data_IF_694459075709
#
_entry.id   IF_694459075709
#
_cell.length_a   1.000
_cell.length_b   1.000
_cell.length_c   1.000
_cell.angle_alpha   90.00
_cell.angle_beta   90.00
_cell.angle_gamma   90.00
#
_symmetry.space_group_name_H-M   'P 1'
#
loop_
_entity.id
_entity.type
_entity.pdbx_description
1 polymer ?
#
# COMPACT_ATOMS: atom_id res chain seq x y z
N UNK A 1 -1.50 28.73 -9.11
CA UNK A 1 -1.75 27.08 -9.15
C UNK A 1 -1.59 27.01 -7.60
N UNK A 2 -2.10 26.52 -6.26
CA UNK A 2 -1.39 26.49 -5.07
C UNK A 2 -1.13 24.82 -4.39
N UNK A 3 -0.02 25.10 -3.79
CA UNK A 3 0.61 23.88 -3.31
C UNK A 3 -0.15 23.60 -2.09
N UNK A 4 -0.49 22.40 -1.52
CA UNK A 4 -0.67 22.02 -0.23
C UNK A 4 0.66 20.81 0.43
N UNK A 5 0.86 21.43 1.52
CA UNK A 5 1.95 19.86 1.88
C UNK A 5 1.19 19.01 2.49
N UNK A 6 0.83 17.45 2.02
CA UNK A 6 0.03 16.38 3.12
C UNK A 6 0.92 15.98 3.14
N UNK A 7 0.81 15.18 4.45
CA UNK A 7 1.62 13.79 5.26
C UNK A 7 0.21 12.65 5.10
N UNK A 8 0.79 11.17 4.36
CA UNK A 8 0.15 10.19 4.36
C UNK A 8 -0.89 10.06 5.51
N UNK A 9 -0.53 10.27 7.01
CA UNK A 9 -1.06 9.50 8.23
C UNK A 9 -1.83 10.94 8.80
N UNK A 10 -1.71 12.25 8.26
CA UNK A 10 -2.18 12.94 9.11
C UNK A 10 -3.28 14.10 8.23
N UNK A 11 -4.13 14.68 8.64
CA UNK A 11 -5.09 15.96 7.64
C UNK A 11 -4.24 16.81 7.81
N UNK A 12 -4.13 17.90 6.67
CA UNK A 12 -3.99 19.23 6.60
C UNK A 12 -4.98 20.52 6.48
N UNK A 13 -4.82 21.36 7.44
CA UNK A 13 -5.54 22.49 7.13
C UNK A 13 -4.94 23.85 6.81
N UNK A 14 -5.62 24.76 5.58
CA UNK A 14 -4.88 26.11 5.28
C UNK A 14 -6.08 26.76 5.23
N UNK A 15 -5.71 27.94 6.12
CA UNK A 15 -6.73 29.15 5.75
C UNK A 15 -5.91 29.97 4.29
N UNK A 16 -6.43 30.50 3.42
CA UNK A 16 -6.40 31.57 2.64
C UNK A 16 -6.52 32.98 2.77
N UNK A 17 -5.73 34.00 2.44
CA UNK A 17 -6.13 34.96 2.56
C UNK A 17 -7.40 35.79 2.07
N UNK A 18 -7.89 35.21 1.21
CA UNK A 18 -9.61 35.22 1.07
C UNK A 18 -10.42 34.36 2.13
N UNK A 19 -10.30 33.79 3.56
CA UNK A 19 -10.94 33.28 4.31
C UNK A 19 -11.65 32.10 3.90
N UNK A 20 -11.13 31.11 2.53
CA UNK A 20 -11.27 30.18 2.35
C UNK A 20 -10.34 28.96 3.24
N UNK A 21 -11.30 27.98 3.93
CA UNK A 21 -10.55 26.92 4.50
C UNK A 21 -10.52 26.00 3.56
N UNK A 22 -9.33 25.21 3.65
CA UNK A 22 -9.07 23.73 2.92
C UNK A 22 -8.47 23.18 3.73
N UNK A 23 -9.03 21.78 4.19
CA UNK A 23 -8.76 20.60 4.86
C UNK A 23 -8.44 19.34 3.55
N UNK A 24 -7.41 18.83 3.77
CA UNK A 24 -6.43 18.08 2.81
C UNK A 24 -6.67 16.95 3.79
N UNK A 25 -7.21 15.39 3.58
CA UNK A 25 -7.00 14.55 4.47
C UNK A 25 -6.59 13.28 3.43
N UNK A 26 -5.71 12.67 4.23
CA UNK A 26 -5.03 11.31 3.23
C UNK A 26 -6.41 9.83 3.28
N UNK A 27 -6.25 9.71 2.27
CA UNK A 27 -7.67 8.69 2.55
C UNK A 27 -6.23 7.28 2.42
N UNK A 28 -6.89 6.53 3.75
CA UNK A 28 -6.07 5.63 4.42
C UNK A 28 -6.90 4.17 3.99
N UNK A 29 -6.23 3.51 3.18
CA UNK A 29 -6.79 1.99 3.10
C UNK A 29 -6.73 0.93 3.90
N UNK A 30 -7.83 0.56 4.57
CA UNK A 30 -7.59 -0.69 5.73
C UNK A 30 -7.08 -1.63 4.94
N UNK A 31 -6.16 -2.22 5.23
CA UNK A 31 -5.50 -3.73 4.59
C UNK A 31 -5.70 -4.47 6.32
N UNK A 32 -6.06 -5.74 5.61
CA UNK A 32 -5.71 -6.78 6.49
C UNK A 32 -4.06 -7.06 6.80
N UNK A 33 -4.11 -7.58 7.85
CA UNK A 33 -2.81 -7.93 8.51
C UNK A 33 -2.31 -9.49 7.91
N UNK A 34 -1.58 -9.73 7.19
CA UNK A 34 -1.32 -10.85 6.09
C UNK A 34 -0.48 -12.04 7.78
N UNK A 35 -1.24 -12.99 7.41
CA UNK A 35 -1.12 -14.39 8.08
C UNK A 35 0.89 -15.30 7.77
N UNK A 36 0.76 -16.15 8.33
CA UNK A 36 2.26 -16.33 8.17
C UNK A 36 1.79 -17.01 6.51
N UNK A 37 1.02 -17.37 6.45
CA UNK A 37 1.24 -18.59 4.77
C UNK A 37 1.43 -17.20 3.75
N UNK A 38 0.51 -16.45 3.92
CA UNK A 38 0.77 -14.65 3.03
C UNK A 38 2.28 -14.49 3.18
N UNK A 39 2.58 -14.24 4.04
CA UNK A 39 4.21 -13.89 4.39
C UNK A 39 5.24 -15.25 3.76
N UNK A 40 4.84 -16.30 3.94
CA UNK A 40 5.54 -17.15 3.23
C UNK A 40 5.36 -16.94 1.94
N UNK A 41 4.63 -17.60 1.06
CA UNK A 41 4.28 -17.36 -0.18
C UNK A 41 4.29 -16.02 -1.16
N UNK A 42 4.64 -14.92 0.16
CA UNK A 42 5.40 -13.58 -0.87
C UNK A 42 6.51 -13.64 -0.85
N UNK A 43 7.19 -14.01 -0.03
CA UNK A 43 8.31 -14.30 -0.15
C UNK A 43 8.97 -15.18 -1.46
N UNK A 44 8.24 -16.25 -1.97
CA UNK A 44 8.35 -17.13 -3.32
C UNK A 44 8.01 -16.09 -4.61
N UNK A 45 7.34 -15.13 -4.02
CA UNK A 45 6.68 -14.05 -5.09
C UNK A 45 7.46 -13.06 -6.14
N UNK A 46 8.18 -12.72 -4.77
CA UNK A 46 8.91 -11.18 -4.90
C UNK A 46 10.56 -12.12 -5.05
N UNK A 47 11.00 -12.94 -4.80
CA UNK A 47 12.26 -13.76 -5.52
C UNK A 47 11.85 -14.07 -6.93
N UNK A 48 10.63 -14.69 -7.35
CA UNK A 48 10.21 -15.04 -8.73
C UNK A 48 10.85 -14.02 -9.81
N UNK A 49 10.82 -13.99 -10.56
CA UNK A 49 11.00 -12.80 -11.58
C UNK A 49 9.66 -12.61 -12.41
N UNK A 50 8.54 -13.91 -12.86
CA UNK A 50 6.89 -13.41 -12.81
C UNK A 50 6.84 -14.92 -12.20
N UNK A 51 5.40 -14.77 -11.85
CA UNK A 51 4.36 -15.78 -11.63
C UNK A 51 2.87 -16.06 -12.49
N UNK A 52 2.76 -17.29 -12.87
CA UNK A 52 1.83 -17.33 -13.18
C UNK A 52 0.63 -16.89 -12.06
N UNK A 53 0.57 -17.50 -10.84
CA UNK A 53 -0.08 -17.12 -9.94
C UNK A 53 0.52 -17.43 -8.43
N UNK A 54 0.06 -17.06 -7.35
CA UNK A 54 -0.13 -17.22 -5.77
C UNK A 54 -1.28 -17.73 -5.09
N UNK A 55 -1.31 -18.66 -4.01
CA UNK A 55 -2.45 -18.79 -3.19
C UNK A 55 -2.47 -19.28 -1.96
N UNK A 56 -3.30 -18.78 -1.13
CA UNK A 56 -3.10 -19.12 0.22
C UNK A 56 -4.48 -19.97 0.69
N UNK A 57 -4.71 -20.37 -0.45
CA UNK A 57 -6.06 -21.17 -0.50
C UNK A 57 -5.55 -22.79 -0.24
N UNK A 58 -5.69 -23.19 0.89
CA UNK A 58 -4.93 -24.66 1.13
C UNK A 58 -5.76 -25.70 0.16
N UNK A 59 -4.75 -26.27 -0.32
CA UNK A 59 -5.26 -27.48 -1.24
C UNK A 59 -4.40 -29.06 -1.24
N UNK A 60 -5.31 -29.69 -1.11
CA UNK A 60 -4.45 -31.17 -0.10
C UNK A 60 -3.83 -31.07 0.82
N UNK A 61 -2.55 -31.14 1.10
CA UNK A 61 -1.65 -31.07 2.07
C UNK A 61 -0.82 -29.74 2.04
N UNK A 62 -1.15 -28.73 1.09
CA UNK A 62 -0.24 -27.71 0.63
C UNK A 62 -0.95 -26.38 1.39
N UNK A 63 -0.69 -25.66 2.42
CA UNK A 63 -1.38 -24.42 2.55
C UNK A 63 -1.42 -23.32 1.96
N UNK A 64 -0.97 -23.24 1.24
CA UNK A 64 -0.74 -21.92 0.06
C UNK A 64 0.50 -22.58 -0.91
N UNK A 65 0.73 -21.87 -2.02
CA UNK A 65 1.32 -22.16 -3.24
C UNK A 65 1.57 -21.32 -4.45
N UNK A 66 2.93 -20.91 -4.81
CA UNK A 66 3.37 -20.35 -5.89
C UNK A 66 3.58 -21.35 -7.02
N UNK A 67 2.99 -20.70 -7.96
CA UNK A 67 3.71 -21.07 -9.85
C UNK A 67 4.22 -20.39 -10.33
N UNK A 68 6.21 -20.39 -10.38
CA UNK A 68 6.22 -19.23 -10.77
C UNK A 68 6.19 -19.41 -12.42
N UNK A 69 6.44 -18.58 -13.49
CA UNK A 69 6.72 -19.04 -14.90
C UNK A 69 8.00 -19.68 -14.84
N UNK A 70 9.56 -19.51 -14.30
CA UNK A 70 10.63 -20.13 -13.92
C UNK A 70 10.53 -20.65 -12.57
N UNK A 71 10.81 -21.47 -12.42
CA UNK A 71 10.99 -21.82 -10.87
C UNK A 71 12.63 -21.95 -11.26
N UNK A 72 13.55 -21.24 -9.65
CA UNK A 72 14.91 -20.80 -10.05
C UNK A 72 15.00 -21.24 -7.75
N UNK A 73 16.29 -21.45 -7.70
CA UNK A 73 16.61 -21.66 -6.77
C UNK A 73 16.67 -20.98 -5.38
N UNK A 74 17.04 -19.84 -6.02
CA UNK A 74 16.51 -17.95 -5.32
C UNK A 74 15.00 -18.43 -4.89
N UNK A 75 14.13 -18.23 -5.80
CA UNK A 75 12.98 -18.31 -5.68
C UNK A 75 12.67 -19.20 -4.86
N UNK A 76 12.76 -20.61 -5.03
CA UNK A 76 12.44 -21.86 -3.88
C UNK A 76 12.81 -20.97 -2.75
N UNK A 77 14.07 -21.24 -2.33
CA UNK A 77 14.66 -20.61 -1.05
C UNK A 77 14.37 -19.95 0.01
N UNK A 78 13.71 -18.89 -1.00
CA UNK A 78 13.48 -17.63 -0.14
C UNK A 78 12.47 -17.67 1.31
N UNK A 79 11.60 -18.12 2.05
CA UNK A 79 11.11 -18.52 2.77
C UNK A 79 11.98 -19.04 3.69
N UNK A 80 12.59 -19.79 3.06
CA UNK A 80 13.70 -20.67 4.01
C UNK A 80 15.02 -19.80 5.01
N UNK A 81 15.74 -18.66 3.36
CA UNK A 81 16.43 -17.89 3.66
C UNK A 81 15.84 -16.64 4.72
N UNK A 82 14.96 -16.46 4.77
CA UNK A 82 14.32 -15.54 5.55
C UNK A 82 13.91 -16.07 7.30
N UNK A 83 14.09 -17.23 7.48
CA UNK A 83 13.51 -17.86 8.58
C UNK A 83 12.48 -18.51 8.77
N UNK A 84 11.53 -18.79 7.72
CA UNK A 84 9.80 -19.67 8.13
C UNK A 84 10.53 -20.42 8.10
N UNK A 85 9.08 -21.26 8.77
CA UNK A 85 8.89 -22.66 9.24
C UNK A 85 8.29 -23.15 7.75
N UNK A 86 8.45 -24.31 7.96
CA UNK A 86 7.08 -25.37 7.04
C UNK A 86 8.47 -25.62 5.69
N UNK A 87 9.45 -25.00 5.47
CA UNK A 87 10.34 -24.98 4.38
C UNK A 87 11.10 -26.02 3.72
N UNK A 88 10.71 -27.39 4.43
CA UNK A 88 11.12 -28.70 4.23
C UNK A 88 11.15 -28.92 2.52
N UNK A 89 9.68 -28.62 1.96
CA UNK A 89 9.71 -29.48 0.75
C UNK A 89 10.32 -28.18 -0.46
N UNK A 90 10.69 -26.64 0.42
CA UNK A 90 10.94 -25.84 -0.39
C UNK A 90 12.47 -25.93 -0.58
N UNK A 91 13.36 -26.52 0.73
CA UNK A 91 14.65 -27.08 0.73
C UNK A 91 14.63 -28.43 -0.35
N UNK A 92 13.79 -29.15 -0.30
CA UNK A 92 14.02 -30.44 -1.05
C UNK A 92 13.83 -30.04 -2.44
N UNK A 93 12.95 -29.29 -3.29
CA UNK A 93 13.25 -29.05 -4.76
C UNK A 93 14.10 -28.03 -4.67
N UNK A 94 15.07 -27.57 -4.22
CA UNK A 94 16.08 -26.78 -4.46
C UNK A 94 17.12 -27.78 -4.51
N UNK A 95 17.35 -28.53 -3.36
CA UNK A 95 18.72 -29.22 -3.99
C UNK A 95 18.76 -30.55 -4.38
N UNK A 96 17.56 -31.35 -4.48
CA UNK A 96 17.04 -32.50 -4.96
C UNK A 96 16.66 -32.19 -6.53
N UNK A 97 15.52 -31.13 -6.87
CA UNK A 97 15.14 -30.75 -8.10
C UNK A 97 15.51 -30.04 -9.06
N UNK A 98 16.10 -28.90 -8.10
CA UNK A 98 16.95 -27.72 -8.83
C UNK A 98 18.64 -27.83 -8.98
N UNK A 99 19.21 -29.09 -8.01
CA UNK A 99 20.74 -29.59 -8.14
C UNK A 99 21.08 -28.58 -7.51
N UNK A 100 20.79 -27.95 -6.98
CA UNK A 100 21.46 -26.42 -6.13
C UNK A 100 21.89 -26.54 -4.51
N UNK A 101 22.98 -26.23 -3.87
CA UNK A 101 22.85 -26.30 -2.31
C UNK A 101 22.34 -25.22 -1.83
N UNK A 102 20.96 -25.80 -0.92
CA UNK A 102 20.35 -24.75 -0.68
C UNK A 102 21.23 -23.85 0.06
N UNK A 103 22.08 -24.23 1.08
CA UNK A 103 22.84 -23.05 1.89
C UNK A 103 23.38 -21.97 1.02
N UNK A 104 24.49 -22.55 -0.38
CA UNK A 104 24.97 -21.51 -1.30
C UNK A 104 23.63 -20.31 -1.37
N UNK A 105 22.53 -20.69 -1.91
CA UNK A 105 21.53 -19.37 -2.73
C UNK A 105 20.88 -18.42 -1.53
N UNK A 106 21.09 -19.17 -0.18
CA UNK A 106 20.48 -18.53 0.69
C UNK A 106 20.77 -17.01 0.73
N UNK A 107 21.69 -16.66 0.66
CA UNK A 107 22.32 -15.40 0.65
C UNK A 107 22.07 -14.36 -0.38
N UNK A 108 21.63 -15.38 -1.92
CA UNK A 108 21.33 -14.35 -2.43
C UNK A 108 19.97 -14.00 -2.29
N UNK A 109 19.13 -14.94 -1.98
CA UNK A 109 17.60 -14.83 -1.97
C UNK A 109 17.21 -14.22 -0.41
N UNK A 110 18.04 -13.94 0.83
CA UNK A 110 17.98 -12.68 1.44
C UNK A 110 18.37 -11.31 1.09
N UNK A 111 19.47 -11.48 0.37
CA UNK A 111 19.76 -9.90 -0.07
C UNK A 111 18.31 -9.44 -1.26
N UNK A 112 18.20 -10.21 -1.64
CA UNK A 112 16.66 -9.68 -2.72
C UNK A 112 15.46 -9.31 -1.46
N UNK A 113 14.96 -10.38 -0.54
CA UNK A 113 14.26 -10.18 0.43
C UNK A 113 14.39 -8.89 1.55
N UNK A 114 15.54 -8.28 1.43
CA UNK A 114 15.95 -7.72 2.49
C UNK A 114 15.98 -5.70 1.44
N UNK A 115 16.41 -6.19 -0.01
CA UNK A 115 16.10 -4.81 -0.83
C UNK A 115 14.68 -4.66 -0.95
N UNK A 116 14.00 -5.51 -1.13
CA UNK A 116 12.49 -5.67 -1.37
C UNK A 116 11.41 -6.17 -0.19
N UNK A 117 11.51 -5.73 1.41
CA UNK A 117 10.86 -6.11 2.52
C UNK A 117 9.30 -4.99 2.13
N UNK A 118 9.28 -4.25 1.53
CA UNK A 118 8.17 -3.65 0.86
C UNK A 118 7.29 -4.54 0.02
N UNK A 119 7.96 -4.43 -0.89
CA UNK A 119 7.19 -5.59 -1.94
C UNK A 119 6.93 -6.62 -1.39
N UNK A 120 7.79 -7.54 -0.68
CA UNK A 120 7.29 -8.50 0.15
C UNK A 120 5.79 -8.39 0.99
N UNK A 121 5.78 -7.27 1.54
CA UNK A 121 4.80 -6.80 2.62
C UNK A 121 3.16 -6.30 1.55
N UNK A 122 3.49 -5.68 0.95
CA UNK A 122 2.32 -5.48 0.14
C UNK A 122 1.90 -6.83 -1.10
N UNK A 123 2.42 -7.34 -1.24
CA UNK A 123 2.34 -9.14 -1.90
C UNK A 123 1.38 -9.83 -0.73
N UNK A 124 1.74 -9.68 0.09
CA UNK A 124 1.44 -10.55 1.43
C UNK A 124 0.60 -9.98 1.79
N UNK A 125 -0.18 -8.37 1.85
CA UNK A 125 -1.23 -8.45 2.05
C UNK A 125 -2.17 -8.24 0.72
N UNK A 126 -2.10 -8.30 -0.44
CA UNK A 126 -2.55 -8.43 -1.08
C UNK A 126 -3.04 -9.95 -1.66
N UNK A 127 -2.13 -11.08 -1.28
CA UNK A 127 -2.77 -12.29 -1.17
C UNK A 127 -3.57 -12.70 0.30
N UNK A 128 -3.46 -11.95 1.34
CA UNK A 128 -4.28 -12.13 2.33
C UNK A 128 -6.12 -11.39 2.24
N UNK A 129 -6.22 -10.60 1.15
CA UNK A 129 -6.96 -9.68 0.73
C UNK A 129 -7.76 -10.50 0.03
N UNK A 130 -7.20 -11.50 -1.31
CA UNK A 130 -7.34 -11.65 -2.58
C UNK A 130 -7.74 -13.38 -2.35
N UNK A 131 -6.90 -13.75 -1.30
CA UNK A 131 -6.57 -15.09 -1.44
C UNK A 131 -5.78 -16.03 -2.83
N UNK A 132 -5.85 -15.17 -3.57
CA UNK A 132 -5.34 -15.69 -4.53
C UNK A 132 -4.86 -14.91 -5.81
N UNK A 133 -3.61 -14.35 -6.57
CA UNK A 133 -3.41 -13.57 -7.03
C UNK A 133 -2.45 -14.07 -8.31
N UNK A 134 -2.45 -13.06 -9.50
CA UNK A 134 -1.39 -13.55 -10.32
C UNK A 134 -0.42 -12.43 -10.88
N UNK A 135 0.05 -12.64 -11.69
CA UNK A 135 1.22 -11.39 -11.94
C UNK A 135 0.46 -9.68 -12.56
N UNK A 136 -0.66 -9.37 -12.50
CA UNK A 136 -0.84 -8.57 -12.43
C UNK A 136 -1.10 -7.71 -11.13
N UNK A 137 -0.92 -8.51 -9.98
CA UNK A 137 -1.71 -8.38 -9.29
C UNK A 137 -0.08 -7.91 -8.59
N UNK A 138 0.59 -8.91 -8.67
CA UNK A 138 2.62 -8.40 -8.37
C UNK A 138 2.44 -7.09 -8.76
N UNK A 139 2.72 -6.97 -10.12
CA UNK A 139 2.66 -5.44 -10.47
C UNK A 139 1.91 -4.84 -9.98
N UNK A 140 0.54 -4.28 -9.58
CA UNK A 140 0.01 -3.65 -8.65
C UNK A 140 0.90 -3.39 -7.11
N UNK A 141 1.22 -4.28 -6.73
CA UNK A 141 2.20 -4.49 -5.30
C UNK A 141 3.21 -3.79 -5.86
N UNK A 142 4.14 -3.36 -6.84
CA UNK A 142 4.73 -2.87 -6.82
C UNK A 142 5.09 -1.50 -7.19
N UNK A 143 3.84 -1.29 -8.06
CA UNK A 143 2.96 0.37 -7.74
C UNK A 143 2.59 0.73 -7.24
N UNK A 144 2.30 0.34 -5.80
CA UNK A 144 1.82 0.69 -4.83
C UNK A 144 2.54 1.01 -3.87
N UNK A 145 3.90 -0.15 -3.49
CA UNK A 145 5.16 0.49 -3.03
C UNK A 145 5.88 1.80 -3.46
N UNK A 146 6.34 1.72 -4.94
CA UNK A 146 6.51 2.74 -5.69
C UNK A 146 6.17 4.21 -5.26
N UNK A 147 4.86 4.02 -5.65
CA UNK A 147 3.80 5.28 -5.34
C UNK A 147 4.18 6.02 -4.11
N UNK A 148 3.95 4.96 -2.90
CA UNK A 148 4.18 5.19 -1.44
C UNK A 148 5.13 5.98 -1.42
N UNK A 149 6.76 5.79 -1.95
CA UNK A 149 8.19 5.98 -1.70
C UNK A 149 8.34 7.32 -2.56
N UNK A 150 7.51 7.48 -3.70
CA UNK A 150 7.49 8.68 -4.62
C UNK A 150 6.24 9.49 -3.45
N UNK A 151 5.48 9.36 -2.79
CA UNK A 151 4.92 10.31 -1.93
C UNK A 151 3.62 10.40 -2.80
N UNK A 152 3.10 9.50 -3.34
CA UNK A 152 1.49 9.34 -4.17
C UNK A 152 0.74 8.65 -3.49
N UNK A 153 -0.51 9.47 -3.33
CA UNK A 153 -0.96 8.99 -2.65
C UNK A 153 -3.06 9.24 -2.73
N UNK A 154 -3.90 9.06 -2.72
CA UNK A 154 -5.11 9.12 -2.86
C UNK A 154 -5.39 10.57 -1.47
N UNK A 155 -6.00 11.31 -1.61
CA UNK A 155 -6.22 12.49 -0.99
C UNK A 155 -7.33 13.08 -1.05
N UNK A 156 -8.54 13.17 -0.06
CA UNK A 156 -9.38 14.21 -0.13
C UNK A 156 -9.59 15.46 0.34
N UNK A 157 -9.53 16.25 -0.62
CA UNK A 157 -9.84 18.14 -0.35
C UNK A 157 -11.13 18.25 0.08
N UNK A 158 -11.60 19.31 0.95
CA UNK A 158 -12.29 19.46 1.08
C UNK A 158 -12.12 21.14 1.69
N UNK A 159 -13.15 22.27 0.60
CA UNK A 159 -12.93 23.60 1.05
C UNK A 159 -13.89 24.21 1.36
N UNK A 160 -14.34 24.86 2.27
CA UNK A 160 -15.12 25.79 2.92
C UNK A 160 -15.03 27.33 2.17
N UNK A 161 -15.28 27.82 1.56
CA UNK A 161 -15.22 29.06 1.38
C UNK A 161 -16.21 30.44 2.61
N UNK A 162 -15.38 31.57 2.07
CA UNK A 162 -15.83 32.83 3.08
C UNK A 162 -17.45 32.71 2.92
N UNK A 163 -18.06 32.58 1.90
CA UNK A 163 -19.72 32.56 2.48
C UNK A 163 -19.88 31.33 3.14
N UNK A 164 -19.58 30.07 2.88
CA UNK A 164 -19.99 29.14 4.01
C UNK A 164 -20.03 27.81 2.89
N UNK A 165 -19.89 28.18 1.72
CA UNK A 165 -20.07 26.70 0.73
C UNK A 165 -19.05 25.56 0.96
N UNK A 166 -19.69 24.88 1.04
CA UNK A 166 -18.82 23.22 1.31
C UNK A 166 -18.22 22.49 -0.61
N UNK A 167 -16.95 22.43 -0.77
CA UNK A 167 -16.93 21.61 -1.92
C UNK A 167 -15.74 20.51 -1.46
N UNK A 168 -16.28 19.26 -2.08
CA UNK A 168 -15.03 18.19 -1.44
C UNK A 168 -14.48 17.40 -2.87
N UNK A 169 -13.79 16.67 -3.03
CA UNK A 169 -12.96 15.98 -4.04
C UNK A 169 -12.32 15.41 -3.38
N UNK A 170 -11.76 14.19 -4.61
CA UNK A 170 -10.66 13.42 -4.11
C UNK A 170 -9.16 13.85 -5.33
N UNK A 171 -8.05 13.34 -4.93
CA UNK A 171 -7.25 13.93 -6.32
C UNK A 171 -5.77 13.19 -5.46
N UNK A 172 -5.09 12.88 -6.24
CA UNK A 172 -3.52 12.68 -5.80
C UNK A 172 -2.31 13.81 -5.62
N UNK A 173 -1.64 12.87 -4.38
CA UNK A 173 -0.45 13.80 -4.35
C UNK A 173 0.62 12.99 -4.72
N UNK A 174 1.74 14.50 -4.90
CA UNK A 174 2.70 14.01 -5.84
C UNK A 174 4.03 14.36 -5.02
N UNK A 175 4.84 13.79 -4.26
CA UNK A 175 5.69 13.85 -3.42
C UNK A 175 5.01 15.05 -2.18
N UNK A 176 4.23 14.13 -2.00
CA UNK A 176 3.23 14.52 -1.01
C UNK A 176 3.00 15.95 -0.89
N UNK A 177 2.61 16.46 -2.08
CA UNK A 177 2.41 17.77 -2.01
C UNK A 177 0.79 17.78 -3.56
N UNK A 178 -0.40 18.44 -2.74
CA UNK A 178 -1.41 18.43 -3.52
C UNK A 178 -2.07 20.01 -4.43
N UNK A 179 -2.29 20.02 -5.29
CA UNK A 179 -2.47 21.35 -5.84
C UNK A 179 -3.68 21.22 -6.36
N UNK A 180 -3.85 22.76 -5.48
CA UNK A 180 -5.42 23.51 -5.66
C UNK A 180 -5.75 23.64 -6.51
N UNK A 181 -6.89 23.85 -7.27
CA UNK A 181 -7.53 24.42 -8.06
C UNK A 181 -7.55 25.89 -7.65
N UNK A 182 -7.49 26.65 -8.93
CA UNK A 182 -6.79 28.48 -8.57
C UNK A 182 -8.65 29.17 -7.84
N UNK A 183 -9.43 28.30 -8.38
CA UNK A 183 -10.96 28.86 -8.31
C UNK A 183 -11.78 27.82 -8.06
N UNK A 184 -12.08 28.12 -6.76
CA UNK A 184 -13.15 27.75 -5.44
C UNK A 184 -14.78 27.54 -5.71
N UNK A 185 -14.74 28.00 -7.45
CA UNK A 185 -16.08 28.84 -8.00
C UNK A 185 -16.93 28.01 -8.81
N UNK A 186 -16.29 26.42 -8.96
CA UNK A 186 -16.81 25.57 -9.40
C UNK A 186 -18.03 24.65 -8.87
N UNK A 187 -19.08 24.92 -8.35
CA UNK A 187 -19.58 23.32 -7.28
C UNK A 187 -19.92 22.19 -8.62
N UNK A 188 -19.23 21.09 -7.65
CA UNK A 188 -19.70 19.60 -7.25
C UNK A 188 -20.81 19.29 -6.31
N UNK A 189 -21.56 19.76 -6.42
CA UNK A 189 -22.85 19.56 -5.45
C UNK A 189 -22.72 18.37 -4.44
N UNK A 190 -22.28 18.51 -3.40
CA UNK A 190 -22.45 17.22 -2.52
C UNK A 190 -23.74 17.44 -1.74
N UNK A 191 -24.34 16.26 -1.50
CA UNK A 191 -25.66 15.86 -0.55
C UNK A 191 -25.93 16.71 0.93
N UNK A 192 -26.65 17.24 0.92
CA UNK A 192 -26.77 17.87 1.88
C UNK A 192 -26.78 17.21 3.71
N UNK A 193 -26.67 15.86 3.49
CA UNK A 193 -26.65 15.49 5.07
C UNK A 193 -24.06 15.11 4.88
N UNK A 194 -23.77 15.34 3.75
CA UNK A 194 -22.42 15.26 4.38
C UNK A 194 -21.95 16.74 4.81
N UNK A 195 -22.63 17.84 5.04
CA UNK A 195 -22.14 19.11 5.20
C UNK A 195 -22.00 19.43 6.74
N UNK A 196 -22.60 18.55 7.42
CA UNK A 196 -22.53 18.66 9.11
C UNK A 196 -21.55 17.88 9.33
N UNK A 197 -20.78 16.64 8.92
CA UNK A 197 -19.90 15.84 9.79
C UNK A 197 -18.79 16.68 8.88
N UNK A 198 -18.46 17.12 7.59
CA UNK A 198 -17.59 18.06 7.27
C UNK A 198 -17.42 19.21 8.47
N UNK A 199 -18.20 19.92 8.66
CA UNK A 199 -18.30 21.02 9.54
C UNK A 199 -17.57 21.30 11.22
N UNK A 200 -18.04 19.84 11.52
CA UNK A 200 -17.52 19.54 12.84
C UNK A 200 -16.34 18.70 12.69
N UNK A 201 -15.79 18.30 11.76
CA UNK A 201 -14.15 17.66 11.74
C UNK A 201 -13.74 18.24 11.45
N UNK A 202 -13.92 20.03 10.78
CA UNK A 202 -13.21 20.92 10.74
C UNK A 202 -12.88 21.91 12.06
N UNK A 203 -14.07 22.16 12.60
CA UNK A 203 -13.81 22.79 13.67
C UNK A 203 -13.26 21.61 14.90
N UNK A 204 -13.13 20.65 15.13
CA UNK A 204 -12.91 19.61 16.45
C UNK A 204 -11.64 20.03 16.19
N UNK A 205 -10.65 19.33 14.73
CA UNK A 205 -9.37 19.81 14.17
C UNK A 205 -8.93 21.32 14.89
N UNK A 206 -9.93 22.48 14.39
CA UNK A 206 -9.11 23.54 15.14
C UNK A 206 -9.04 23.93 16.16
N UNK A 207 -10.01 23.32 17.31
CA UNK A 207 -9.54 23.29 18.73
C UNK A 207 -8.84 22.78 19.70
N UNK A 208 -8.10 21.57 18.78
CA UNK A 208 -7.23 20.96 18.89
C UNK A 208 -5.69 21.87 18.98
N UNK A 209 -5.61 22.22 18.15
CA UNK A 209 -4.80 23.47 17.58
C UNK A 209 -3.99 24.44 18.71
N UNK A 210 -5.73 24.84 19.06
CA UNK A 210 -5.27 26.47 19.69
C UNK A 210 -5.05 26.16 21.01
N UNK A 211 -5.21 24.98 21.83
CA UNK A 211 -4.51 24.10 23.44
C UNK A 211 -3.68 23.65 23.60
N UNK A 212 -2.72 24.11 22.22
CA UNK A 212 -1.35 23.45 22.04
C UNK A 212 -0.06 24.41 21.99
N UNK A 213 -0.60 25.86 21.72
CA UNK A 213 0.16 26.82 21.67
C UNK A 213 0.35 27.56 22.80
#
# INVERSE_FOLDING_TARGET
MERLKVNPSTPVTKIFENGTKVLAKPVIATHLTPGDTAWHEAKHVVTAENIIDATIIPNGSVLGSVRPVKMTAISAVAPAADGHVGTGWDLFVTQNYLGVDPGSVMSAARSILISKSNEVEEVATMLQERGTIHQTDVNEARNNVKNRQEGIFPVEVTSVSSSGDVYSYETTSFHGEVVLPIDYSTPFQIGNEDKQEVLESIEIQSHVISNLL
#
